data_IF_757637475141
#
_entry.id   IF_757637475141
#
_cell.length_a   1.000
_cell.length_b   1.000
_cell.length_c   1.000
_cell.angle_alpha   90.00
_cell.angle_beta   90.00
_cell.angle_gamma   90.00
#
_symmetry.space_group_name_H-M   'P 1'
#
loop_
_entity.id
_entity.type
_entity.pdbx_description
1 polymer ?
#
# COMPACT_ATOMS: atom_id res chain seq x y z
N UNK A 1 2.03 19.45 -14.48
CA UNK A 1 2.12 17.98 -13.69
C UNK A 1 0.98 17.64 -13.07
N UNK A 2 0.12 16.51 -13.18
CA UNK A 2 -1.23 16.42 -12.84
C UNK A 2 -1.27 15.70 -11.23
N UNK A 3 -1.87 16.38 -10.21
CA UNK A 3 -1.65 15.38 -8.88
C UNK A 3 -2.07 14.41 -9.04
N UNK A 4 -1.24 12.93 -8.39
CA UNK A 4 -1.51 11.67 -8.06
C UNK A 4 -3.05 10.89 -8.70
N UNK A 5 -3.69 11.62 -7.58
CA UNK A 5 -5.22 11.18 -7.85
C UNK A 5 -6.12 11.91 -9.19
N UNK A 6 -5.22 12.48 -9.73
CA UNK A 6 -6.06 13.21 -11.26
C UNK A 6 -5.63 12.44 -12.43
N UNK A 7 -4.26 11.44 -12.16
CA UNK A 7 -3.60 10.68 -13.06
C UNK A 7 -4.82 9.63 -12.80
N UNK A 8 -5.13 9.32 -14.50
CA UNK A 8 -5.78 8.06 -14.49
C UNK A 8 -5.10 6.47 -14.55
N UNK A 9 -6.08 5.99 -13.10
CA UNK A 9 -5.84 4.74 -13.26
C UNK A 9 -5.03 4.52 -11.53
N UNK A 10 -4.17 5.60 -11.12
CA UNK A 10 -3.71 5.73 -10.06
C UNK A 10 -5.26 5.74 -8.84
N UNK A 11 -4.56 5.12 -7.78
CA UNK A 11 -5.14 5.22 -6.59
C UNK A 11 -4.75 5.59 -5.05
N UNK A 12 -5.25 6.29 -4.60
CA UNK A 12 -5.34 6.84 -3.39
C UNK A 12 -6.17 6.78 -2.38
N UNK A 13 -6.22 6.14 -1.25
CA UNK A 13 -7.48 5.67 0.16
C UNK A 13 -6.60 6.42 1.29
N UNK A 14 -7.68 7.04 2.15
CA UNK A 14 -7.19 8.01 3.05
C UNK A 14 -8.43 7.19 4.07
N UNK A 15 -7.68 6.20 5.11
CA UNK A 15 -8.73 5.90 6.22
C UNK A 15 -8.67 6.43 7.62
N UNK A 16 -9.31 6.91 8.01
CA UNK A 16 -8.93 7.82 9.21
C UNK A 16 -10.28 7.09 10.77
N UNK A 17 -9.70 7.35 11.73
CA UNK A 17 -10.29 6.83 12.44
C UNK A 17 -10.01 7.72 14.13
N UNK A 18 -10.77 7.88 14.95
CA UNK A 18 -11.45 8.65 16.00
C UNK A 18 -10.34 8.70 17.01
N UNK A 19 -9.13 8.99 17.68
CA UNK A 19 -8.46 8.48 18.39
C UNK A 19 -8.36 9.29 19.65
N UNK A 20 -8.95 9.49 20.89
CA UNK A 20 -8.50 10.44 21.51
C UNK A 20 -9.49 11.77 21.15
N UNK A 21 -10.13 11.83 20.39
CA UNK A 21 -11.13 12.80 20.30
C UNK A 21 -10.73 13.44 18.81
N UNK A 22 -9.35 13.00 18.35
CA UNK A 22 -8.59 13.38 17.16
C UNK A 22 -9.06 12.87 16.01
N UNK A 23 -8.91 13.18 14.75
CA UNK A 23 -9.48 12.63 13.50
C UNK A 23 -7.95 12.04 13.27
N UNK A 24 -7.31 10.81 13.04
CA UNK A 24 -5.91 10.33 12.72
C UNK A 24 -6.46 9.52 11.37
N UNK A 25 -5.28 9.91 10.77
CA UNK A 25 -5.34 8.86 9.41
C UNK A 25 -4.77 7.25 10.09
N UNK A 26 -5.11 6.59 10.00
CA UNK A 26 -4.70 5.11 10.52
C UNK A 26 -3.86 4.45 9.30
N UNK A 27 -4.47 4.51 7.80
CA UNK A 27 -3.82 4.02 6.79
C UNK A 27 -4.01 5.11 5.74
N UNK A 28 -2.83 5.10 4.87
CA UNK A 28 -3.06 5.89 3.36
C UNK A 28 -2.29 4.77 2.73
N UNK A 29 -3.11 5.05 1.51
CA UNK A 29 -2.49 3.51 0.39
C UNK A 29 -2.33 4.70 -0.84
N UNK A 30 -1.47 3.88 -1.42
CA UNK A 30 -1.09 4.59 -2.86
C UNK A 30 -0.34 3.90 -3.72
N UNK A 31 -1.74 3.37 -4.95
CA UNK A 31 -0.82 2.63 -5.88
C UNK A 31 -1.35 3.10 -7.61
N UNK A 32 -0.25 2.84 -8.09
CA UNK A 32 -0.08 3.64 -9.82
C UNK A 32 -0.61 2.63 -10.54
N UNK A 33 -0.96 3.14 -11.81
CA UNK A 33 -1.62 2.14 -12.78
C UNK A 33 -0.73 0.97 -13.27
N UNK A 34 0.86 1.20 -13.21
CA UNK A 34 1.91 0.48 -13.39
C UNK A 34 2.29 -0.42 -12.22
N UNK A 35 2.05 -0.22 -11.10
CA UNK A 35 2.16 -0.92 -9.81
C UNK A 35 1.63 -2.28 -9.69
N UNK A 36 -0.12 -1.65 -10.27
CA UNK A 36 -0.96 -2.70 -10.24
C UNK A 36 -0.63 -3.64 -11.35
N UNK A 37 -0.56 -2.89 -12.50
CA UNK A 37 0.16 -4.19 -13.79
C UNK A 37 1.04 -4.97 -13.51
N UNK A 38 2.24 -4.20 -12.51
CA UNK A 38 3.26 -5.10 -12.81
C UNK A 38 2.65 -6.50 -11.39
N UNK A 39 1.92 -6.12 -10.58
CA UNK A 39 1.20 -7.37 -9.80
C UNK A 39 0.27 -7.81 -10.96
N UNK A 40 -0.41 -7.79 -11.55
CA UNK A 40 -1.03 -8.27 -12.48
C UNK A 40 -0.18 -9.32 -13.31
N UNK A 41 0.88 -9.26 -13.88
CA UNK A 41 1.80 -10.22 -14.55
C UNK A 41 3.02 -11.13 -13.68
N UNK A 42 2.86 -10.59 -12.57
CA UNK A 42 4.26 -11.19 -11.48
C UNK A 42 3.47 -11.14 -10.11
N UNK A 43 2.32 -12.21 -9.92
CA UNK A 43 1.30 -12.39 -8.56
C UNK A 43 1.65 -13.32 -7.80
N UNK A 44 3.16 -13.79 -8.44
CA UNK A 44 3.65 -15.12 -8.10
C UNK A 44 3.92 -15.24 -5.87
N UNK A 45 4.54 -14.15 -5.83
CA UNK A 45 5.68 -13.89 -4.41
C UNK A 45 5.38 -12.26 -4.48
N UNK A 46 4.43 -12.16 -3.23
CA UNK A 46 4.41 -10.79 -2.42
C UNK A 46 4.97 -10.41 -1.14
N UNK A 47 6.55 -9.94 -1.17
CA UNK A 47 6.90 -9.25 0.24
C UNK A 47 6.61 -8.10 0.28
N UNK A 48 6.25 -8.41 1.73
CA UNK A 48 5.71 -7.18 2.56
C UNK A 48 6.82 -6.58 3.68
N UNK A 49 7.10 -5.03 3.63
CA UNK A 49 8.75 -4.64 4.73
C UNK A 49 7.65 -3.30 5.34
N UNK A 50 7.82 -3.05 6.48
CA UNK A 50 8.00 -2.18 7.17
C UNK A 50 8.81 -1.35 7.81
N UNK A 51 8.82 -0.27 7.82
CA UNK A 51 10.30 0.79 7.81
C UNK A 51 9.73 1.78 8.84
N UNK A 52 10.64 2.03 9.73
CA UNK A 52 10.75 2.66 10.76
C UNK A 52 11.36 4.00 10.57
N UNK A 53 10.63 5.30 11.44
CA UNK A 53 12.06 5.93 11.39
C UNK A 53 12.26 7.11 10.56
N UNK A 54 11.31 7.00 8.96
CA UNK A 54 11.31 7.46 7.81
C UNK A 54 10.15 9.21 8.04
N UNK A 55 9.90 9.41 8.86
CA UNK A 55 8.87 9.89 8.91
C UNK A 55 8.95 11.21 10.01
N UNK A 56 8.98 12.22 10.07
CA UNK A 56 8.89 13.08 11.29
C UNK A 56 7.12 13.10 12.37
N UNK A 57 6.59 12.38 11.66
CA UNK A 57 5.05 12.03 12.19
C UNK A 57 4.75 10.63 12.72
N UNK A 58 5.96 9.84 12.64
CA UNK A 58 6.29 8.29 12.89
C UNK A 58 5.58 7.33 12.33
N UNK A 59 5.15 7.36 11.45
CA UNK A 59 4.48 6.57 10.43
C UNK A 59 5.07 5.51 9.86
N UNK A 60 4.44 3.72 9.99
CA UNK A 60 5.86 3.23 8.88
C UNK A 60 5.21 3.02 7.72
N UNK A 61 6.45 3.43 7.18
CA UNK A 61 6.14 2.98 5.66
C UNK A 61 5.90 1.53 5.28
N UNK A 62 4.99 0.92 4.76
CA UNK A 62 4.11 -0.38 4.47
C UNK A 62 4.92 -0.46 2.71
N UNK A 63 5.97 -1.04 2.84
CA UNK A 63 6.27 -1.57 0.99
C UNK A 63 5.56 -3.00 0.59
N UNK A 64 4.47 -2.87 -0.21
CA UNK A 64 4.34 -3.93 -0.89
C UNK A 64 5.19 -3.97 -2.05
N UNK A 65 5.85 -5.33 -2.39
CA UNK A 65 6.73 -6.29 -3.05
C UNK A 65 6.55 -7.28 -4.46
N UNK A 66 5.89 -6.96 -5.65
CA UNK A 66 5.54 -7.96 -6.69
C UNK A 66 7.54 -8.90 -6.60
N UNK A 67 7.86 -10.15 -6.82
CA UNK A 67 8.56 -10.69 -6.66
C UNK A 67 8.57 -11.90 -7.83
N UNK A 68 9.66 -11.87 -8.86
CA UNK A 68 9.77 -12.94 -10.12
C UNK A 68 10.57 -14.16 -9.59
N UNK A 69 10.24 -15.13 -10.69
CA UNK A 69 10.81 -16.07 -11.02
C UNK A 69 12.42 -16.28 -10.38
N UNK A 70 13.18 -15.10 -11.13
CA UNK A 70 14.36 -14.36 -11.23
C UNK A 70 15.11 -13.82 -10.46
N UNK A 71 14.39 -13.45 -9.52
CA UNK A 71 15.17 -12.92 -7.84
C UNK A 71 14.97 -11.50 -8.19
N UNK A 72 13.92 -11.01 -9.20
CA UNK A 72 13.98 -9.77 -9.00
C UNK A 72 12.19 -9.10 -8.51
N UNK A 73 12.57 -7.80 -7.51
CA UNK A 73 11.36 -7.46 -7.20
C UNK A 73 10.97 -6.02 -7.56
N UNK A 74 9.78 -5.44 -7.42
CA UNK A 74 9.32 -4.51 -7.70
C UNK A 74 8.13 -4.19 -6.72
N UNK A 75 8.06 -2.69 -6.36
CA UNK A 75 6.86 -2.09 -5.18
C UNK A 75 5.86 -2.19 -6.12
N UNK A 76 4.84 -2.72 -5.78
CA UNK A 76 3.36 -2.52 -6.54
C UNK A 76 1.98 -2.26 -5.09
N UNK A 77 2.61 -1.32 -3.94
CA UNK A 77 1.90 -0.52 -3.48
C UNK A 77 2.53 0.11 -2.14
N UNK A 78 2.74 1.45 -2.02
CA UNK A 78 2.91 2.05 -1.09
C UNK A 78 2.06 2.33 -0.23
N UNK A 79 1.97 1.80 0.99
CA UNK A 79 1.13 2.40 2.21
C UNK A 79 2.08 3.14 3.50
N UNK A 80 1.12 4.05 4.16
CA UNK A 80 1.37 4.92 5.18
C UNK A 80 0.87 4.43 6.25
N UNK A 81 1.37 3.66 7.58
CA UNK A 81 0.39 2.92 8.56
C UNK A 81 0.81 4.02 9.87
N UNK A 82 -0.23 4.21 10.95
CA UNK A 82 -0.05 4.90 11.88
C UNK A 82 0.74 4.15 13.12
N UNK A 83 0.85 2.41 12.94
CA UNK A 83 1.10 1.42 13.57
C UNK A 83 1.37 0.51 13.24
N UNK A 84 1.63 -0.76 13.69
CA UNK A 84 2.13 -2.21 13.18
C UNK A 84 1.05 -3.28 14.13
N UNK A 85 -0.10 -2.56 14.06
CA UNK A 85 -0.98 -3.28 14.80
C UNK A 85 -2.05 -4.08 13.25
N UNK A 86 -2.44 -5.24 13.88
CA UNK A 86 -3.48 -6.44 13.29
C UNK A 86 -4.07 -5.62 12.32
N UNK A 87 -5.08 -4.24 13.01
CA UNK A 87 -6.50 -4.08 12.44
C UNK A 87 -5.88 -2.75 10.83
N UNK A 88 -4.43 -2.24 11.06
CA UNK A 88 -4.11 -1.16 10.39
C UNK A 88 -3.36 -1.95 8.89
N UNK A 89 -2.88 -2.37 9.70
CA UNK A 89 -1.97 -3.84 8.62
C UNK A 89 -2.79 -5.08 7.29
N UNK A 90 -4.09 -4.73 8.68
CA UNK A 90 -5.24 -5.63 7.35
C UNK A 90 -6.18 -4.65 6.78
N UNK A 91 -5.91 -3.48 7.02
CA UNK A 91 -6.44 -2.49 6.24
C UNK A 91 -5.70 -2.33 4.77
N UNK A 92 -4.29 -2.19 4.92
CA UNK A 92 -3.37 -1.62 3.71
C UNK A 92 -3.30 -3.09 3.01
N UNK A 93 -3.49 -4.46 3.39
CA UNK A 93 -3.49 -6.11 2.61
C UNK A 93 -5.24 -5.90 1.85
N UNK A 94 -5.65 -5.76 2.66
CA UNK A 94 -7.66 -5.74 2.18
C UNK A 94 -7.75 -4.32 0.93
N UNK A 95 -6.85 -3.33 0.78
CA UNK A 95 -7.08 -2.53 -0.04
C UNK A 95 -6.12 -2.71 -1.36
N UNK A 96 -5.04 -3.76 -1.01
CA UNK A 96 -4.17 -3.70 -2.23
C UNK A 96 -5.35 -5.05 -2.73
N UNK A 97 -5.77 -6.05 -2.20
CA UNK A 97 -6.47 -7.17 -2.50
C UNK A 97 -7.86 -6.70 -3.24
N UNK A 98 -8.32 -5.83 -2.84
CA UNK A 98 -9.34 -4.78 -3.32
C UNK A 98 -9.10 -4.40 -5.05
N UNK A 99 -8.04 -3.76 -4.92
CA UNK A 99 -7.83 -3.60 -5.74
C UNK A 99 -6.87 -4.27 -7.21
N UNK A 100 -6.51 -5.07 -6.78
CA UNK A 100 -5.57 -6.13 -7.50
C UNK A 100 -6.64 -7.48 -7.69
N UNK A 101 -6.97 -7.55 -9.01
CA UNK A 101 -7.95 -8.94 -9.00
C UNK A 101 -7.07 -10.47 -9.59
N UNK A 102 -5.42 -10.03 -9.53
CA UNK A 102 -4.98 -11.33 -10.07
C UNK A 102 -4.42 -11.65 -8.35
N UNK A 103 -4.89 -11.27 -7.20
CA UNK A 103 -5.14 -11.75 -6.03
C UNK A 103 -5.55 -12.94 -5.77
N UNK A 104 -6.86 -13.29 -6.46
CA UNK A 104 -7.67 -14.28 -6.52
C UNK A 104 -7.41 -15.37 -8.05
N UNK A 105 -5.81 -15.32 -8.38
CA UNK A 105 -5.58 -16.04 -9.51
C UNK A 105 -5.02 -17.56 -8.88
#
# INVERSE_FOLDING_TARGET
MLEFSEEEGNIGRIFVDLINEKKIATCVTMQTRSMREMFDRFPEVLLIDATHGTNSSKYKVFYFMAHDCFGHGQYVQHALVQNERYETLQTAIETFKKHNPAWEK
#
